data_IF_006949655062
#
_entry.id   IF_006949655062
#
_cell.length_a   1.000
_cell.length_b   1.000
_cell.length_c   1.000
_cell.angle_alpha   90.00
_cell.angle_beta   90.00
_cell.angle_gamma   90.00
#
_symmetry.space_group_name_H-M   'P 1'
#
loop_
_entity.id
_entity.type
_entity.pdbx_description
1 polymer ?
#
# COMPACT_ATOMS: atom_id res chain seq x y z
N UNK A 1 -15.60 -7.42 -15.12
CA UNK A 1 -15.57 -8.25 -14.41
C UNK A 1 -13.69 -8.95 -14.27
N UNK A 2 -12.94 -8.98 -13.62
CA UNK A 2 -11.67 -8.74 -13.95
C UNK A 2 -11.15 -10.32 -14.94
N UNK A 3 -12.44 -11.27 -14.92
CA UNK A 3 -11.82 -12.17 -15.97
C UNK A 3 -12.03 -11.68 -17.50
N UNK A 4 -12.32 -10.62 -18.14
CA UNK A 4 -12.32 -9.83 -19.12
C UNK A 4 -10.77 -9.60 -19.47
N UNK A 5 -9.88 -9.70 -18.50
CA UNK A 5 -8.62 -9.74 -18.88
C UNK A 5 -7.48 -11.10 -18.23
N UNK A 6 -8.12 -12.12 -18.28
CA UNK A 6 -7.86 -13.05 -18.47
C UNK A 6 -6.75 -12.77 -16.67
N UNK A 7 -7.22 -12.21 -15.67
CA UNK A 7 -7.14 -12.18 -14.21
C UNK A 7 -7.60 -12.97 -13.60
N UNK A 8 -7.11 -13.46 -12.75
CA UNK A 8 -7.82 -14.69 -11.22
C UNK A 8 -8.67 -13.58 -10.52
N UNK A 9 -9.60 -13.58 -9.87
CA UNK A 9 -10.32 -12.58 -9.22
C UNK A 9 -9.35 -12.90 -7.87
N UNK A 10 -9.03 -14.10 -7.29
CA UNK A 10 -7.92 -13.84 -6.17
C UNK A 10 -6.63 -12.84 -6.60
N UNK A 11 -5.80 -13.40 -7.29
CA UNK A 11 -4.95 -11.66 -7.93
C UNK A 11 -5.05 -10.90 -7.94
N UNK A 12 -6.38 -10.41 -8.58
CA UNK A 12 -6.77 -9.18 -8.53
C UNK A 12 -7.17 -8.71 -6.77
N UNK A 13 -7.66 -9.65 -5.80
CA UNK A 13 -7.99 -8.99 -4.38
C UNK A 13 -6.89 -9.26 -4.01
N UNK A 14 -5.68 -9.81 -4.14
CA UNK A 14 -4.47 -9.91 -3.89
C UNK A 14 -3.64 -8.44 -3.82
N UNK A 15 -3.98 -8.16 -4.96
CA UNK A 15 -3.02 -6.72 -5.27
C UNK A 15 -3.96 -5.72 -4.77
N UNK A 16 -5.03 -5.18 -4.31
CA UNK A 16 -5.74 -4.34 -4.38
C UNK A 16 -5.79 -4.34 -2.85
N UNK A 17 -5.47 -5.64 -1.67
CA UNK A 17 -5.11 -5.50 -0.57
C UNK A 17 -4.02 -4.75 -0.18
N UNK A 18 -2.69 -5.61 -0.82
CA UNK A 18 -1.21 -5.04 -1.01
C UNK A 18 -1.23 -3.38 -1.11
N UNK A 19 -2.21 -2.84 -1.75
CA UNK A 19 -2.04 -1.12 -2.13
C UNK A 19 -2.96 -0.57 -1.31
N UNK A 20 -3.76 -1.60 -0.82
CA UNK A 20 -5.13 -0.48 0.11
C UNK A 20 -4.00 -0.42 1.35
N UNK A 21 -3.39 -1.82 1.91
CA UNK A 21 -2.59 -1.58 3.29
C UNK A 21 -1.36 -0.18 3.12
N UNK A 22 -0.96 -0.59 2.47
CA UNK A 22 0.55 0.01 2.34
C UNK A 22 0.23 1.77 1.95
N UNK A 23 -0.80 1.96 1.23
CA UNK A 23 -1.67 3.18 0.94
C UNK A 23 -2.10 3.83 2.69
N UNK A 24 -2.58 3.07 3.24
CA UNK A 24 -3.17 4.07 4.36
C UNK A 24 -1.72 4.24 4.84
N UNK A 25 -0.85 4.17 5.33
CA UNK A 25 0.17 4.65 5.66
C UNK A 25 0.69 5.56 5.11
N UNK A 26 0.05 6.36 4.36
CA UNK A 26 1.06 7.10 3.12
C UNK A 26 -0.30 8.38 2.83
N UNK A 27 -2.01 7.80 3.06
CA UNK A 27 -2.45 8.59 2.71
C UNK A 27 -3.04 9.66 3.58
N UNK A 28 -3.60 11.29 3.28
CA UNK A 28 -3.34 12.31 3.74
C UNK A 28 -4.50 12.33 4.44
N UNK A 29 -5.72 11.33 4.17
CA UNK A 29 -7.16 11.00 4.52
C UNK A 29 -7.18 10.10 5.53
N UNK A 30 -6.11 9.29 5.92
CA UNK A 30 -6.18 8.34 7.62
C UNK A 30 -6.07 9.25 8.75
N UNK A 31 -7.37 8.70 9.18
CA UNK A 31 -7.33 9.44 10.82
C UNK A 31 -6.41 8.59 11.51
N UNK A 32 -6.12 7.71 11.46
CA UNK A 32 -5.08 7.19 12.05
C UNK A 32 -3.79 7.59 11.97
N UNK A 33 -3.34 7.67 10.80
CA UNK A 33 -2.18 8.66 10.63
C UNK A 33 -1.97 9.53 11.23
N UNK A 34 -3.23 10.46 11.10
CA UNK A 34 -3.15 11.86 11.87
C UNK A 34 -3.06 11.81 13.29
N UNK A 35 -3.29 10.34 13.83
CA UNK A 35 -3.41 10.50 15.86
C UNK A 35 -1.94 9.88 15.44
N UNK A 36 -1.70 9.07 15.52
CA UNK A 36 0.14 8.34 15.56
C UNK A 36 0.62 10.00 15.29
N UNK A 37 0.79 10.86 14.11
CA UNK A 37 1.47 11.86 13.89
C UNK A 37 0.97 13.06 15.06
N UNK A 38 0.41 13.43 15.69
CA UNK A 38 -0.45 13.91 16.77
C UNK A 38 0.12 13.44 17.93
N UNK A 39 0.47 12.69 18.30
CA UNK A 39 1.36 11.79 19.46
C UNK A 39 2.72 12.01 19.14
N UNK A 40 2.96 12.03 17.91
CA UNK A 40 4.59 11.92 17.68
C UNK A 40 5.05 13.56 17.06
N UNK A 41 4.40 14.47 17.53
CA UNK A 41 4.56 16.04 17.39
C UNK A 41 5.27 16.33 16.09
N UNK A 42 5.53 15.41 15.46
CA UNK A 42 5.25 15.03 13.85
C UNK A 42 4.60 16.15 12.52
N UNK A 43 5.52 16.89 11.73
CA UNK A 43 4.65 17.23 10.86
C UNK A 43 4.25 16.64 9.59
N UNK A 44 3.07 16.72 9.00
CA UNK A 44 2.20 15.51 8.20
C UNK A 44 3.15 16.07 6.89
N UNK A 45 3.79 17.15 6.27
CA UNK A 45 4.38 17.49 4.86
C UNK A 45 5.64 16.77 5.44
N UNK A 46 6.59 16.88 6.12
CA UNK A 46 7.96 16.25 6.51
C UNK A 46 7.61 14.68 6.69
N UNK A 47 6.96 14.23 6.92
CA UNK A 47 6.47 12.56 7.42
C UNK A 47 6.26 12.03 6.17
N UNK A 48 5.14 12.85 5.15
CA UNK A 48 5.28 12.22 3.85
C UNK A 48 6.44 12.29 2.89
N UNK A 49 6.72 13.10 3.09
CA UNK A 49 8.39 13.09 1.88
C UNK A 49 9.17 12.20 2.31
N UNK A 50 9.40 11.49 3.87
CA UNK A 50 10.30 10.59 4.01
C UNK A 50 9.42 8.96 3.62
N UNK A 51 8.06 8.78 4.52
CA UNK A 51 7.61 7.94 4.39
C UNK A 51 7.01 7.63 2.67
N UNK A 52 6.51 8.51 1.99
CA UNK A 52 6.17 7.96 0.73
C UNK A 52 7.21 7.14 -0.38
N UNK A 53 8.52 7.54 -0.33
CA UNK A 53 9.29 6.54 -1.46
C UNK A 53 9.68 5.25 -0.06
N UNK A 54 9.38 5.36 0.66
CA UNK A 54 9.82 4.27 1.37
C UNK A 54 8.72 3.08 1.69
N UNK A 55 7.73 3.82 1.33
CA UNK A 55 6.16 2.79 1.49
C UNK A 55 6.47 2.61 -0.39
N UNK A 56 6.65 3.11 -0.90
CA UNK A 56 6.35 3.00 -2.62
C UNK A 56 7.54 1.39 -2.57
N UNK A 57 8.88 1.80 -2.27
CA UNK A 57 9.42 0.88 -2.56
C UNK A 57 8.88 -0.71 -2.31
N UNK A 58 8.85 -0.29 -0.48
CA UNK A 58 7.56 -1.48 0.13
C UNK A 58 6.78 -2.08 -0.68
N UNK A 59 5.73 -1.40 -1.20
CA UNK A 59 4.85 -2.01 -2.35
C UNK A 59 5.31 -2.31 -3.30
N UNK A 60 6.35 -1.97 -4.03
CA UNK A 60 7.21 -3.11 -5.58
C UNK A 60 7.48 -4.05 -4.83
N UNK A 61 7.85 -3.93 -3.76
CA UNK A 61 8.65 -5.28 -3.22
C UNK A 61 7.56 -6.38 -2.51
N UNK A 62 6.56 -5.84 -2.16
CA UNK A 62 5.39 -7.12 -1.67
C UNK A 62 4.70 -7.40 -3.17
N UNK A 63 4.37 -6.71 -4.37
CA UNK A 63 3.75 -7.14 -5.60
C UNK A 63 4.77 -7.84 -5.88
N UNK A 64 6.53 -8.06 -6.11
CA UNK A 64 7.25 -9.03 -6.16
C UNK A 64 7.24 -10.33 -5.53
N UNK A 65 7.47 -9.90 -4.45
CA UNK A 65 6.67 -11.40 -3.25
C UNK A 65 5.64 -12.11 -3.94
N UNK A 66 4.54 -11.46 -3.99
CA UNK A 66 3.15 -12.04 -4.60
C UNK A 66 3.36 -12.81 -5.44
N UNK A 67 4.25 -12.20 -6.67
CA UNK A 67 4.24 -12.22 -7.94
C UNK A 67 5.03 -13.55 -7.62
N UNK A 68 6.59 -13.48 -7.22
CA UNK A 68 6.63 -14.92 -7.19
C UNK A 68 6.19 -15.90 -6.05
N UNK A 69 5.20 -15.77 -5.61
CA UNK A 69 4.45 -16.75 -4.87
C UNK A 69 3.60 -16.73 -5.32
N UNK A 70 3.37 -16.67 -6.47
CA UNK A 70 2.22 -16.95 -7.96
C UNK A 70 0.81 -16.59 -7.25
N UNK A 71 0.77 -16.07 -6.32
CA UNK A 71 -0.52 -15.19 -5.95
C UNK A 71 -0.96 -14.23 -6.94
N UNK A 72 -0.15 -13.80 -7.91
CA UNK A 72 -0.89 -12.71 -8.80
C UNK A 72 -1.33 -13.45 -10.38
N UNK A 73 -0.99 -14.74 -10.23
CA UNK A 73 -1.04 -15.58 -11.34
C UNK A 73 -2.49 -16.61 -11.40
#
# INVERSE_FOLDING_TARGET
>A
TVAAYDVTGLGAAAALIIGNVIGTFVSPFSPALWLALGLAGAQMGKYLKLAFPIAWVLSVAMVLVAFFTGMLV
#
